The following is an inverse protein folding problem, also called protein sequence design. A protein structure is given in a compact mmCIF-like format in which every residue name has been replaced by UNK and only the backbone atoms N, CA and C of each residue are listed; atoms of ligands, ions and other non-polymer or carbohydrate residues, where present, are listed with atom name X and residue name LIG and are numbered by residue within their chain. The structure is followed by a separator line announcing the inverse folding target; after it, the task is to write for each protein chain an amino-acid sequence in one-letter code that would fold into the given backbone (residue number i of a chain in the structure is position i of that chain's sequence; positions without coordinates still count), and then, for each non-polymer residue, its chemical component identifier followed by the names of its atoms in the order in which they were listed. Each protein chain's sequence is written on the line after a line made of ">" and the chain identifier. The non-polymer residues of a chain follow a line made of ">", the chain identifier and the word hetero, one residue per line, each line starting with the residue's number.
data_IF_450509536937
#
_entry.id   IF_450509536937
#
_cell.length_a   1.000
_cell.length_b   1.000
_cell.length_c   1.000
_cell.angle_alpha   90.00
_cell.angle_beta   90.00
_cell.angle_gamma   90.00
#
_symmetry.space_group_name_H-M   'P 1'
#
loop_
_entity.id
_entity.type
_entity.pdbx_description
1 polymer ?
#
# COMPACT_ATOMS: atom_id res chain seq x y z
N UNK A 1 5.63 27.91 -9.08
CA UNK A 1 5.23 26.58 -8.25
C UNK A 1 3.62 26.64 -8.43
N UNK A 2 3.82 24.82 -9.37
CA UNK A 2 1.92 24.67 -9.74
C UNK A 2 1.70 24.10 -8.45
N UNK A 3 0.00 24.12 -7.95
CA UNK A 3 -0.48 23.43 -7.03
C UNK A 3 -1.44 22.50 -7.57
N UNK A 4 -0.99 21.04 -7.27
CA UNK A 4 -2.21 20.44 -8.07
C UNK A 4 -3.15 20.24 -7.25
N UNK A 5 -4.67 20.48 -7.79
CA UNK A 5 -5.50 20.77 -6.83
C UNK A 5 -5.86 19.39 -6.46
N UNK A 6 -5.31 17.87 -7.22
CA UNK A 6 -6.03 16.64 -7.08
C UNK A 6 -5.03 15.84 -5.66
N UNK A 7 -3.83 16.58 -5.66
CA UNK A 7 -2.51 16.19 -4.96
C UNK A 7 -3.34 16.78 -3.58
N UNK A 8 -3.81 18.21 -3.23
CA UNK A 8 -3.95 18.59 -2.43
C UNK A 8 -5.63 18.13 -1.55
N UNK A 9 -6.35 17.52 -2.34
CA UNK A 9 -7.97 16.75 -1.92
C UNK A 9 -6.98 15.33 -1.28
N UNK A 10 -6.45 15.18 -1.80
CA UNK A 10 -5.70 13.59 -1.66
C UNK A 10 -4.93 13.69 -0.19
N UNK A 11 -3.89 14.80 0.19
CA UNK A 11 -3.46 14.88 1.46
C UNK A 11 -4.10 15.34 2.31
N UNK A 12 -5.15 16.46 2.36
CA UNK A 12 -6.33 16.76 2.99
C UNK A 12 -7.08 15.40 3.80
N UNK A 13 -7.39 14.18 2.91
CA UNK A 13 -8.12 12.65 3.09
C UNK A 13 -7.50 12.30 4.43
N UNK A 14 -6.11 12.31 3.81
CA UNK A 14 -5.30 11.24 4.20
C UNK A 14 -4.99 11.80 6.05
N UNK A 15 -4.61 13.15 5.69
CA UNK A 15 -4.46 13.93 7.21
C UNK A 15 -5.18 14.01 8.00
N UNK A 16 -6.84 13.94 7.56
CA UNK A 16 -8.36 13.88 8.43
C UNK A 16 -7.99 12.22 8.61
N UNK A 17 -7.80 11.39 7.96
CA UNK A 17 -8.21 9.70 8.18
C UNK A 17 -6.66 9.78 9.47
N UNK A 18 -5.73 9.86 9.05
CA UNK A 18 -4.43 9.80 10.06
C UNK A 18 -5.01 10.45 11.63
N UNK A 19 -5.11 11.76 11.40
CA UNK A 19 -5.98 12.27 12.48
C UNK A 19 -6.81 11.43 13.84
N UNK A 20 -7.99 10.84 12.86
CA UNK A 20 -8.57 10.16 13.59
C UNK A 20 -8.28 8.71 14.04
N UNK A 21 -6.96 8.47 14.17
CA UNK A 21 -6.27 7.79 14.40
C UNK A 21 -4.92 8.19 15.25
N UNK A 22 -5.34 9.34 15.46
CA UNK A 22 -4.29 10.10 16.43
C UNK A 22 -2.95 10.01 16.03
N UNK A 23 -2.59 9.74 14.67
CA UNK A 23 -1.63 9.22 14.01
C UNK A 23 -0.66 7.97 14.16
N UNK A 24 -1.40 7.02 14.37
CA UNK A 24 -0.77 6.03 15.61
C UNK A 24 -1.07 5.18 14.04
N UNK A 25 0.28 4.94 13.35
CA UNK A 25 0.45 3.93 12.27
C UNK A 25 0.45 2.70 12.25
N UNK A 26 0.10 2.03 13.56
CA UNK A 26 -0.09 0.33 13.83
C UNK A 26 -1.81 0.05 13.94
N UNK A 27 -2.08 1.24 14.24
CA UNK A 27 -3.98 1.24 14.16
C UNK A 27 -4.18 1.59 12.77
N UNK A 28 -3.58 2.26 11.74
CA UNK A 28 -4.24 2.83 10.43
C UNK A 28 -3.81 1.39 9.88
N UNK A 29 -2.71 0.82 10.12
CA UNK A 29 -2.67 -0.72 9.15
C UNK A 29 -3.54 -1.67 9.47
N UNK A 30 -3.99 -1.36 10.67
CA UNK A 30 -4.66 -2.68 11.31
C UNK A 30 -5.79 -2.55 10.69
N UNK A 31 -6.70 -1.16 10.68
CA UNK A 31 -8.01 -0.67 9.64
C UNK A 31 -7.65 -1.05 8.44
N UNK A 32 -6.73 -0.91 7.89
CA UNK A 32 -6.64 -1.53 6.17
C UNK A 32 -6.55 -2.74 6.16
N UNK A 33 -5.84 -3.28 7.24
CA UNK A 33 -6.13 -5.19 6.91
C UNK A 33 -7.42 -5.37 7.27
N UNK A 34 -8.10 -4.86 8.38
CA UNK A 34 -9.72 -5.26 8.23
C UNK A 34 -10.39 -4.97 7.08
N UNK A 35 -10.72 -3.84 6.42
CA UNK A 35 -11.02 -3.37 5.07
C UNK A 35 -10.46 -4.27 4.11
N UNK A 36 -9.53 -4.59 3.68
CA UNK A 36 -8.57 -6.15 3.07
C UNK A 36 -9.95 -6.96 3.46
N UNK A 37 -9.87 -7.63 4.39
CA UNK A 37 -10.64 -8.81 4.58
C UNK A 37 -11.62 -8.65 4.18
N UNK A 38 -12.59 -7.45 4.74
CA UNK A 38 -14.09 -7.35 4.28
C UNK A 38 -14.20 -6.67 2.79
N UNK A 39 -13.56 -6.89 1.86
CA UNK A 39 -13.68 -6.38 0.58
C UNK A 39 -14.26 -7.92 -0.28
N UNK A 40 -14.13 -9.04 0.12
CA UNK A 40 -14.85 -10.18 -0.19
C UNK A 40 -13.65 -10.71 -1.35
N UNK A 41 -12.87 -10.00 -1.66
CA UNK A 41 -11.73 -10.17 -2.61
C UNK A 41 -10.49 -10.97 -2.10
N UNK A 42 -10.01 -11.89 -2.92
CA UNK A 42 -8.94 -13.49 -2.42
C UNK A 42 -7.70 -12.40 -2.67
N UNK A 43 -7.22 -12.59 -1.23
CA UNK A 43 -5.73 -11.63 -0.81
C UNK A 43 -5.28 -13.19 -1.18
N UNK A 44 -3.78 -12.89 -2.25
CA UNK A 44 -2.59 -13.22 -2.65
C UNK A 44 -1.64 -13.14 -2.09
N UNK A 45 -0.71 -13.88 -1.25
CA UNK A 45 0.44 -13.73 -0.60
C UNK A 45 1.78 -14.04 -1.87
N UNK A 46 1.27 -14.65 -2.79
CA UNK A 46 2.33 -14.93 -3.94
C UNK A 46 2.60 -14.14 -4.66
N UNK A 47 4.18 -14.28 -5.42
CA UNK A 47 4.03 -12.78 -6.63
C UNK A 47 3.41 -12.99 -7.90
N UNK A 48 2.64 -12.35 -7.97
CA UNK A 48 1.51 -12.35 -9.31
C UNK A 48 2.58 -12.72 -10.90
N UNK A 49 4.39 -12.34 -10.28
CA UNK A 49 5.14 -12.62 -11.72
C UNK A 49 6.79 -13.59 -10.58
N UNK A 50 6.55 -15.01 -11.79
CA UNK A 50 7.69 -15.27 -10.63
C UNK A 50 9.03 -14.53 -10.80
N UNK A 51 9.28 -14.34 -9.88
CA UNK A 51 10.96 -13.86 -9.97
C UNK A 51 11.94 -14.55 -11.19
N UNK A 52 12.25 -13.95 -11.92
CA UNK A 52 13.24 -14.15 -13.05
C UNK A 52 14.63 -14.36 -12.57
N UNK A 53 15.25 -15.73 -12.05
CA UNK A 53 16.26 -15.83 -11.63
C UNK A 53 17.13 -15.88 -12.76
N UNK A 54 17.87 -14.62 -12.74
CA UNK A 54 19.30 -14.70 -13.36
C UNK A 54 20.04 -16.07 -13.29
N UNK A 55 20.13 -17.03 -14.58
CA UNK A 55 20.97 -17.67 -14.41
C UNK A 55 22.37 -17.40 -14.95
N UNK A 56 23.19 -17.35 -13.71
CA UNK A 56 24.78 -17.41 -14.04
C UNK A 56 25.11 -18.68 -14.78
N UNK A 57 25.72 -18.17 -16.12
CA UNK A 57 26.50 -19.50 -16.71
C UNK A 57 27.81 -19.28 -16.60
N UNK A 58 28.16 -19.94 -15.10
CA UNK A 58 29.14 -20.33 -15.13
C UNK A 58 30.14 -20.83 -16.25
N UNK A 59 30.66 -20.15 -16.96
CA UNK A 59 32.00 -20.89 -18.01
C UNK A 59 32.68 -21.11 -17.51
N UNK A 60 33.27 -22.84 -17.53
CA UNK A 60 34.36 -23.31 -17.93
C UNK A 60 35.25 -23.05 -18.85
#
# INVERSE_FOLDING_TARGET
>A
MWKDSVLEEIHKIREEYAQSFNYDLQAICDDLRKKQAESGRKIISKPLKPRRQKSEKVQQ
#
